data_IF_825475430775
#
_entry.id   IF_825475430775
#
_cell.length_a   1.000
_cell.length_b   1.000
_cell.length_c   1.000
_cell.angle_alpha   90.00
_cell.angle_beta   90.00
_cell.angle_gamma   90.00
#
_symmetry.space_group_name_H-M   'P 1'
#
loop_
_entity.id
_entity.type
_entity.pdbx_description
1 polymer ?
#
# COMPACT_ATOMS: atom_id res chain seq x y z
N UNK A 1 -14.88 -2.26 -9.63
CA UNK A 1 -16.63 -1.48 -9.43
C UNK A 1 -16.99 -2.11 -9.04
N UNK A 2 -17.97 -2.98 -9.82
CA UNK A 2 -19.06 -3.73 -8.97
C UNK A 2 -19.14 -4.03 -7.25
N UNK A 3 -18.20 -4.97 -7.02
CA UNK A 3 -17.25 -5.41 -5.58
C UNK A 3 -17.66 -4.25 -4.57
N UNK A 4 -16.67 -2.79 -5.07
CA UNK A 4 -16.46 -1.61 -4.99
C UNK A 4 -17.76 -1.08 -3.80
N UNK A 5 -18.65 -1.47 -4.87
CA UNK A 5 -19.97 -0.52 -4.56
C UNK A 5 -20.39 -0.91 -3.30
N UNK A 6 -20.51 -2.26 -3.76
CA UNK A 6 -21.56 -3.39 -3.13
C UNK A 6 -20.80 -3.40 -1.65
N UNK A 7 -19.84 -3.99 -1.91
CA UNK A 7 -19.02 -3.94 -0.21
C UNK A 7 -18.09 -3.45 0.81
N UNK A 8 -18.18 -1.94 -0.09
CA UNK A 8 -17.07 -1.33 0.50
C UNK A 8 -17.94 -0.01 0.31
N UNK A 9 -18.27 0.95 -0.58
CA UNK A 9 -19.40 1.96 -0.24
C UNK A 9 -20.41 1.80 0.71
N UNK A 10 -20.88 0.76 0.67
CA UNK A 10 -21.55 0.66 1.81
C UNK A 10 -21.99 0.13 3.40
N UNK A 11 -20.48 0.27 3.52
CA UNK A 11 -19.92 0.42 4.71
C UNK A 11 -19.24 1.29 5.59
N UNK A 12 -18.79 1.96 4.40
CA UNK A 12 -18.18 3.57 4.84
C UNK A 12 -18.56 4.29 5.77
N UNK A 13 -19.88 4.12 6.38
CA UNK A 13 -20.25 5.08 7.55
C UNK A 13 -19.76 4.22 8.82
N UNK A 14 -19.35 3.30 8.71
CA UNK A 14 -18.91 2.08 9.92
C UNK A 14 -17.46 2.11 9.74
N UNK A 15 -16.66 2.98 8.90
CA UNK A 15 -15.15 2.25 8.44
C UNK A 15 -14.41 3.58 9.97
N UNK A 16 -13.45 3.75 10.05
CA UNK A 16 -12.69 4.56 10.73
C UNK A 16 -12.09 5.77 10.20
N UNK A 17 -12.53 6.96 10.29
CA UNK A 17 -11.96 7.71 9.94
C UNK A 17 -10.74 9.04 10.82
N UNK A 18 -9.86 9.26 9.50
CA UNK A 18 -8.79 10.24 10.14
C UNK A 18 -7.91 10.85 9.45
N UNK A 19 -6.95 11.44 9.85
CA UNK A 19 -5.88 11.78 8.43
C UNK A 19 -5.04 11.08 8.30
N UNK A 20 -5.16 10.55 6.87
CA UNK A 20 -4.21 10.06 6.20
C UNK A 20 -3.10 10.66 5.51
N UNK A 21 -1.97 9.86 5.17
CA UNK A 21 -0.78 10.52 4.70
C UNK A 21 -1.21 10.29 3.13
N UNK A 22 -1.99 9.49 2.73
CA UNK A 22 -2.57 9.41 1.07
C UNK A 22 -1.78 9.04 0.16
N UNK A 23 -0.56 9.03 0.29
CA UNK A 23 0.78 8.68 -0.37
C UNK A 23 1.67 7.98 0.28
N UNK A 24 1.28 6.58 1.42
CA UNK A 24 2.74 6.06 2.20
C UNK A 24 3.45 5.22 1.16
N UNK A 25 3.61 4.93 0.41
CA UNK A 25 4.69 4.55 -0.54
C UNK A 25 6.28 4.40 0.01
N UNK A 26 6.45 3.41 -0.06
CA UNK A 26 8.25 3.23 -0.05
C UNK A 26 9.42 4.21 -0.14
N UNK A 27 8.69 5.05 -1.02
CA UNK A 27 9.79 6.11 -1.75
C UNK A 27 9.47 7.07 -0.70
N UNK A 28 8.61 7.37 0.22
CA UNK A 28 8.28 8.35 0.97
C UNK A 28 8.72 7.98 2.68
N UNK A 29 9.22 6.45 2.64
CA UNK A 29 9.92 6.40 3.88
C UNK A 29 11.17 6.86 4.33
N UNK A 30 11.78 7.20 5.03
CA UNK A 30 13.26 7.56 4.78
C UNK A 30 13.66 6.30 6.45
N UNK A 31 14.95 5.05 5.81
CA UNK A 31 15.13 4.59 6.78
C UNK A 31 16.74 4.60 6.82
N UNK A 32 17.34 5.08 7.97
CA UNK A 32 18.19 5.31 8.52
C UNK A 32 19.04 3.41 9.65
N UNK A 33 20.08 3.67 8.89
CA UNK A 33 20.91 2.19 9.36
C UNK A 33 21.15 2.97 11.01
N UNK A 34 21.13 2.12 11.69
CA UNK A 34 21.07 1.64 12.77
C UNK A 34 22.70 0.68 13.36
N UNK A 35 22.91 1.44 14.23
CA UNK A 35 24.53 0.67 14.18
C UNK A 35 24.49 -0.16 15.06
N UNK A 36 24.41 -1.67 14.51
CA UNK A 36 24.63 -2.80 15.29
C UNK A 36 25.89 -2.94 15.95
N UNK A 37 25.74 -3.06 17.58
CA UNK A 37 27.21 -3.78 18.29
C UNK A 37 27.66 -4.44 17.30
N UNK A 38 29.22 -4.79 17.74
CA UNK A 38 30.09 -6.01 16.92
C UNK A 38 29.35 -6.72 17.09
N UNK A 39 29.11 -7.54 15.68
CA UNK A 39 28.91 -8.72 15.56
C UNK A 39 27.35 -8.99 15.20
N UNK A 40 26.74 -7.72 14.87
CA UNK A 40 24.64 -7.93 14.38
C UNK A 40 24.78 -7.30 13.06
N UNK A 41 23.75 -8.39 12.71
CA UNK A 41 23.16 -7.83 11.25
C UNK A 41 23.06 -6.67 11.12
N UNK A 42 23.10 -5.63 10.03
CA UNK A 42 22.73 -4.60 9.44
C UNK A 42 20.97 -4.02 9.77
N UNK A 43 20.82 -3.27 10.96
CA UNK A 43 19.49 -3.21 11.32
C UNK A 43 19.30 -1.43 11.20
N UNK A 44 17.67 -1.49 10.31
CA UNK A 44 17.29 -0.49 9.34
C UNK A 44 16.30 0.04 10.30
N UNK A 45 16.25 1.52 11.03
CA UNK A 45 15.15 1.41 11.23
C UNK A 45 14.18 3.10 10.88
N UNK A 46 13.29 3.15 10.49
CA UNK A 46 12.51 4.42 10.02
C UNK A 46 12.99 5.42 11.06
N UNK A 47 13.55 6.48 10.37
CA UNK A 47 13.73 7.87 10.85
C UNK A 47 13.04 9.24 10.06
N UNK A 48 12.06 8.86 9.22
CA UNK A 48 11.22 9.74 8.82
C UNK A 48 9.99 9.66 7.55
N UNK A 49 9.26 10.28 7.34
CA UNK A 49 8.03 10.05 6.69
C UNK A 49 7.96 11.73 6.04
N UNK A 50 8.03 11.44 4.88
CA UNK A 50 7.74 12.91 4.00
C UNK A 50 6.67 12.95 2.93
N UNK A 51 6.72 13.73 2.20
CA UNK A 51 5.75 14.06 1.37
C UNK A 51 4.19 14.12 2.04
N UNK A 52 3.59 15.10 2.09
CA UNK A 52 2.52 15.17 2.79
C UNK A 52 1.07 15.68 1.59
N UNK A 53 1.88 16.21 0.91
CA UNK A 53 1.28 16.50 -0.32
C UNK A 53 -0.52 15.96 -0.46
N UNK A 54 -0.43 14.93 -0.65
CA UNK A 54 -1.56 14.82 -0.67
C UNK A 54 -2.62 13.94 0.87
N UNK A 55 -2.22 14.84 1.83
CA UNK A 55 -2.36 14.54 3.10
C UNK A 55 -3.80 14.67 3.34
N UNK A 56 -5.02 14.02 3.88
CA UNK A 56 -6.58 14.68 4.10
C UNK A 56 -7.22 13.32 4.83
N UNK A 57 -8.60 13.97 5.33
CA UNK A 57 -9.01 13.12 6.05
C UNK A 57 -9.60 12.01 5.02
N UNK A 58 -9.80 10.52 5.84
CA UNK A 58 -10.78 9.74 4.97
C UNK A 58 -10.69 8.57 5.49
N UNK A 59 -10.49 7.33 5.29
CA UNK A 59 -10.82 6.25 5.78
C UNK A 59 -9.41 5.64 6.16
N UNK A 60 -9.44 5.01 7.23
CA UNK A 60 -8.06 4.89 7.63
C UNK A 60 -7.39 3.41 7.43
N UNK A 61 -8.29 2.59 6.91
CA UNK A 61 -7.96 0.79 5.79
C UNK A 61 -8.04 1.41 4.56
N UNK A 62 -7.59 2.77 4.06
CA UNK A 62 -7.55 3.15 2.91
C UNK A 62 -6.05 3.42 2.87
N UNK A 63 -5.53 4.10 3.61
CA UNK A 63 -3.69 3.88 4.13
C UNK A 63 -3.37 2.83 4.11
N UNK A 64 -4.37 1.96 5.08
CA UNK A 64 -3.29 0.74 5.20
C UNK A 64 -3.26 -0.30 3.51
N UNK A 65 -4.25 -0.03 2.78
CA UNK A 65 -4.17 -0.68 1.62
C UNK A 65 -3.02 0.56 0.46
N UNK A 66 -3.14 1.38 0.97
CA UNK A 66 -2.05 1.75 0.05
C UNK A 66 -0.62 1.44 0.51
N UNK A 67 -0.03 1.70 1.41
CA UNK A 67 1.20 0.81 2.13
C UNK A 67 1.36 -0.79 2.00
N UNK A 68 0.39 -1.51 2.17
CA UNK A 68 0.16 -2.80 2.04
C UNK A 68 0.55 -2.75 0.15
N UNK A 69 0.14 -2.43 -0.97
CA UNK A 69 0.16 -2.24 -2.03
C UNK A 69 1.39 -2.09 -2.61
N UNK A 70 2.14 -0.88 -1.87
CA UNK A 70 3.60 -0.57 -2.57
C UNK A 70 4.56 -1.52 -1.79
N UNK A 71 4.21 -2.01 -0.81
CA UNK A 71 5.73 -3.10 0.18
C UNK A 71 5.37 -4.22 -0.59
N UNK A 72 4.18 -4.77 -1.08
CA UNK A 72 4.14 -6.03 -2.03
C UNK A 72 4.67 -5.42 -3.83
N UNK A 73 4.38 -4.32 -3.97
CA UNK A 73 5.24 -3.79 -5.34
C UNK A 73 6.58 -3.82 -5.12
N UNK A 74 7.35 -3.67 -3.68
CA UNK A 74 8.59 -3.70 -3.36
C UNK A 74 8.82 -5.05 -3.41
N UNK A 75 8.17 -5.82 -2.95
CA UNK A 75 8.46 -7.28 -2.36
C UNK A 75 8.52 -7.90 -3.93
N UNK A 76 7.83 -7.88 -4.82
CA UNK A 76 7.47 -7.98 -6.68
C UNK A 76 9.48 -7.70 -7.24
N UNK A 77 9.27 -6.66 -7.07
CA UNK A 77 10.78 -5.98 -8.06
C UNK A 77 11.95 -6.40 -7.34
N UNK A 78 12.17 -6.96 -5.61
CA UNK A 78 12.82 -7.29 -5.08
C UNK A 78 13.10 -9.17 -5.07
N UNK A 79 11.94 -9.61 -6.14
CA UNK A 79 11.68 -11.22 -6.19
C UNK A 79 11.75 -11.92 -4.45
N UNK A 80 10.76 -11.20 -3.90
CA UNK A 80 10.39 -12.12 -2.44
C UNK A 80 8.80 -12.14 -2.76
N UNK A 81 8.72 -13.14 -1.89
CA UNK A 81 6.71 -13.47 -1.72
C UNK A 81 6.44 -11.82 -1.19
N UNK A 82 5.54 -11.80 -1.66
CA UNK A 82 4.65 -10.19 -1.73
C UNK A 82 3.06 -10.30 -0.39
N UNK A 83 2.99 -11.48 0.04
CA UNK A 83 2.06 -12.24 0.41
C UNK A 83 2.66 -12.03 2.21
N UNK A 84 3.74 -12.81 1.94
CA UNK A 84 4.95 -12.33 3.61
C UNK A 84 5.48 -11.12 4.03
N UNK A 85 5.47 -10.40 2.84
CA UNK A 85 5.91 -8.57 3.36
C UNK A 85 4.47 -8.17 3.90
N UNK A 86 3.45 -8.12 2.62
CA UNK A 86 1.89 -7.76 2.96
C UNK A 86 2.11 -8.23 4.92
N UNK A 87 1.83 -9.01 5.20
CA UNK A 87 1.63 -9.64 6.43
C UNK A 87 2.37 -8.86 7.13
N UNK A 88 3.86 -8.98 6.93
CA UNK A 88 4.52 -8.33 8.47
C UNK A 88 4.46 -6.67 8.35
N UNK A 89 3.91 -6.64 7.31
CA UNK A 89 3.82 -4.50 7.01
C UNK A 89 1.77 -4.96 7.87
N UNK A 90 1.25 -5.41 7.72
CA UNK A 90 -0.23 -5.46 8.52
C UNK A 90 0.16 -5.74 10.16
N UNK A 91 0.80 -6.61 10.03
CA UNK A 91 0.92 -7.08 11.55
C UNK A 91 1.50 -5.88 11.92
N UNK A 92 2.90 -5.04 11.90
CA UNK A 92 3.26 -4.01 12.44
C UNK A 92 2.50 -3.36 12.32
N UNK A 93 1.58 -2.64 11.44
CA UNK A 93 0.29 -1.71 11.84
C UNK A 93 -0.28 -1.93 12.68
N UNK A 94 -0.91 -3.25 12.55
CA UNK A 94 -1.67 -3.28 13.85
C UNK A 94 -1.43 -3.49 15.64
N UNK A 95 -0.26 -3.45 15.70
CA UNK A 95 0.43 -3.24 16.98
C UNK A 95 0.36 -2.16 17.93
N UNK A 96 -0.22 -0.92 16.95
CA UNK A 96 -0.45 0.54 17.02
C UNK A 96 -2.12 0.80 16.98
N UNK A 97 -2.25 0.62 15.89
CA UNK A 97 -3.88 0.53 15.67
C UNK A 97 -4.86 -0.74 14.76
N UNK A 98 -5.01 -1.26 15.71
CA UNK A 98 -5.74 -2.45 15.39
C UNK A 98 -7.10 -2.09 14.06
N UNK A 99 -7.28 -2.59 13.00
CA UNK A 99 -8.07 -2.93 12.51
C UNK A 99 -9.24 -3.52 12.57
N UNK A 100 -10.35 -2.66 12.67
CA UNK A 100 -11.86 -3.55 12.94
C UNK A 100 -12.36 -4.33 11.87
N UNK A 101 -13.25 -5.49 12.44
CA UNK A 101 -14.07 -6.68 11.15
C UNK A 101 -14.20 -5.97 10.28
N UNK A 102 -14.67 -4.89 10.13
CA UNK A 102 -15.76 -4.46 8.93
C UNK A 102 -14.44 -3.94 8.18
N UNK A 103 -13.28 -3.33 8.32
CA UNK A 103 -12.09 -2.94 7.80
C UNK A 103 -11.23 -3.74 7.43
N UNK A 104 -10.97 -5.17 7.72
CA UNK A 104 -10.57 -6.50 7.38
C UNK A 104 -11.83 -7.15 6.09
N UNK A 105 -12.68 -7.20 5.98
CA UNK A 105 -13.68 -7.86 5.47
C UNK A 105 -13.34 -7.33 4.00
N UNK A 106 -12.96 -5.63 3.76
CA UNK A 106 -13.11 -4.92 2.85
C UNK A 106 -11.78 -4.54 2.09
N UNK A 107 -10.77 -5.21 2.93
CA UNK A 107 -9.05 -4.69 2.92
C UNK A 107 -9.01 -5.46 1.34
N UNK A 108 -8.85 -6.29 0.71
CA UNK A 108 -8.48 -7.44 -0.02
C UNK A 108 -8.84 -6.10 -1.59
N UNK A 109 -10.20 -5.74 -1.43
CA UNK A 109 -10.71 -5.03 -2.31
C UNK A 109 -10.44 -3.54 -2.56
N UNK A 110 -10.13 -2.75 -1.70
CA UNK A 110 -9.66 -1.97 -1.39
C UNK A 110 -8.26 -2.03 -2.14
N UNK A 111 -7.61 -2.94 -1.88
CA UNK A 111 -5.85 -2.83 -2.32
C UNK A 111 -6.31 -2.97 -3.76
N UNK A 112 -7.26 -4.47 -4.16
CA UNK A 112 -7.24 -4.35 -5.65
C UNK A 112 -7.77 -2.84 -6.32
N UNK A 113 -8.42 -2.17 -5.47
CA UNK A 113 -9.14 -0.44 -6.38
C UNK A 113 -8.14 0.09 -6.23
N UNK A 114 -6.88 0.21 -5.15
CA UNK A 114 -5.71 1.09 -4.72
C UNK A 114 -4.84 0.97 -6.56
N UNK A 115 -4.21 -0.70 -6.70
CA UNK A 115 -3.59 -1.11 -7.62
C UNK A 115 -4.64 -0.40 -9.18
N UNK A 116 -5.46 -0.61 -9.49
CA UNK A 116 -6.30 0.03 -10.59
C UNK A 116 -6.76 1.51 -10.61
N UNK A 117 -6.40 2.18 -9.70
CA UNK A 117 -6.28 3.76 -9.48
C UNK A 117 -4.69 3.70 -9.92
N UNK A 118 -3.70 3.19 -9.31
CA UNK A 118 -2.24 3.85 -9.97
C UNK A 118 -2.36 2.75 -11.73
N UNK A 119 -2.61 1.79 -11.48
CA UNK A 119 -2.35 1.88 -13.13
C UNK A 119 -3.13 2.80 -14.04
N UNK A 120 -4.38 2.95 -13.94
CA UNK A 120 -5.37 3.84 -14.59
C UNK A 120 -4.63 5.58 -14.18
N UNK A 121 -4.06 6.01 -13.42
CA UNK A 121 -3.14 7.26 -13.37
C UNK A 121 -1.86 7.33 -14.26
N UNK A 122 -1.18 6.13 -14.34
CA UNK A 122 0.16 5.99 -14.85
C UNK A 122 -0.40 6.21 -16.31
N UNK A 123 -1.91 5.66 -16.46
CA UNK A 123 -1.67 5.32 -18.34
C UNK A 123 -2.50 6.56 -18.66
N UNK A 124 -3.33 7.68 -17.80
CA UNK A 124 -3.65 8.97 -18.37
C UNK A 124 -2.48 9.55 -18.16
N UNK A 125 -1.43 9.76 -16.96
CA UNK A 125 -0.13 10.70 -17.21
C UNK A 125 0.90 10.57 -18.25
N UNK A 126 0.96 8.90 -19.06
CA UNK A 126 2.14 9.00 -20.30
C UNK A 126 1.24 9.56 -21.40
N UNK A 127 -0.42 9.82 -21.67
CA UNK A 127 -0.53 10.57 -22.35
C UNK A 127 -0.43 12.08 -22.35
N UNK A 128 -0.09 12.63 -20.69
CA UNK A 128 -0.19 14.07 -20.64
C UNK A 128 1.61 14.33 -20.53
N UNK A 129 2.38 13.75 -20.35
CA UNK A 129 4.07 13.49 -20.23
C UNK A 129 4.97 12.49 -21.09
N UNK A 130 3.87 12.37 -22.26
CA UNK A 130 4.75 10.84 -22.43
C UNK A 130 6.56 11.22 -22.40
N UNK A 131 7.25 11.95 -22.51
CA UNK A 131 8.68 12.49 -22.22
C UNK A 131 9.10 11.69 -21.29
N UNK A 132 8.22 11.20 -19.81
CA UNK A 132 8.20 10.41 -18.49
C UNK A 132 8.28 9.45 -18.43
N UNK A 133 7.70 8.74 -19.38
CA UNK A 133 7.29 7.05 -19.45
C UNK A 133 7.82 6.40 -18.64
N UNK A 134 9.10 6.49 -18.65
CA UNK A 134 10.02 5.19 -17.83
C UNK A 134 9.85 5.50 -16.72
N UNK A 135 9.66 6.49 -15.83
CA UNK A 135 9.11 7.07 -14.45
C UNK A 135 8.06 6.61 -14.39
N UNK A 136 7.08 6.74 -14.60
CA UNK A 136 5.56 6.26 -14.71
C UNK A 136 5.31 5.35 -14.83
N UNK A 137 5.99 4.26 -15.88
CA UNK A 137 5.92 2.63 -16.04
C UNK A 137 6.87 2.04 -14.54
N UNK A 138 7.56 2.31 -14.07
CA UNK A 138 8.59 2.21 -13.39
C UNK A 138 7.93 0.82 -12.13
N UNK A 139 6.75 0.75 -11.86
CA UNK A 139 6.18 0.27 -10.73
C UNK A 139 4.49 -0.35 -11.35
N UNK A 140 4.62 -0.18 -13.20
CA UNK A 140 3.53 -0.47 -13.33
C UNK A 140 3.36 -2.30 -13.74
N UNK A 141 4.33 -2.90 -14.32
CA UNK A 141 3.99 -4.32 -14.47
C UNK A 141 4.01 -5.05 -12.72
N UNK A 142 4.45 -4.42 -11.69
CA UNK A 142 4.83 -4.99 -10.45
C UNK A 142 3.12 -4.33 -9.87
N UNK A 143 2.56 -3.71 -10.37
CA UNK A 143 1.12 -3.13 -9.54
C UNK A 143 0.74 -4.43 -10.59
N UNK A 144 0.38 -4.76 -11.53
CA UNK A 144 0.02 -5.23 -12.18
C UNK A 144 -0.09 -6.85 -12.05
N UNK A 145 1.12 -7.06 -11.49
CA UNK A 145 1.50 -8.56 -11.07
C UNK A 145 0.50 -8.54 -9.17
N UNK A 146 0.83 -7.76 -8.42
CA UNK A 146 0.14 -7.76 -7.33
C UNK A 146 -1.43 -8.11 -7.51
N UNK A 147 -1.89 -6.80 -8.58
CA UNK A 147 -3.65 -6.68 -8.77
C UNK A 147 -4.23 -8.29 -9.35
N UNK A 148 -3.32 -8.90 -10.13
CA UNK A 148 -3.52 -10.18 -10.53
C UNK A 148 -3.47 -11.39 -9.08
N UNK A 149 -2.81 -11.49 -8.15
CA UNK A 149 -3.20 -12.48 -7.28
C UNK A 149 -3.14 -11.87 -5.89
N UNK A 150 -3.84 -10.75 -5.56
CA UNK A 150 -4.50 -10.06 -4.96
C UNK A 150 -6.12 -10.81 -4.45
N UNK A 151 -6.79 -11.10 -5.71
CA UNK A 151 -7.81 -12.09 -5.56
C UNK A 151 -8.07 -13.29 -5.48
N UNK A 152 -7.00 -14.21 -4.95
CA UNK A 152 -6.17 -15.15 -4.89
C UNK A 152 -6.00 -15.81 -3.39
N UNK A 153 -6.05 -14.69 -2.61
CA UNK A 153 -5.96 -15.31 -1.07
C UNK A 153 -6.69 -14.35 0.12
N UNK A 154 -8.16 -14.99 0.30
CA UNK A 154 -8.85 -15.02 1.37
C UNK A 154 -8.08 -14.48 2.65
N UNK A 155 -6.78 -15.18 2.76
CA UNK A 155 -6.08 -15.21 4.06
C UNK A 155 -5.04 -14.11 4.40
N UNK A 156 -5.21 -13.05 4.25
CA UNK A 156 -4.69 -11.40 4.91
C UNK A 156 -5.05 -11.06 6.62
N UNK A 157 -6.13 -11.97 6.92
CA UNK A 157 -6.72 -11.55 8.31
C UNK A 157 -7.06 -13.41 8.53
#
# INVERSE_FOLDING_TARGET
MAKFEEEVLTKLSSLRKGLIHGDANTSNIIMQQLLGGDGMDQCWGVCGVIDFGDSHCSYCVFEVAIMLTYLMVKAVKCNCDMFTVAEYGLKGYQTVLPLGDKEKDILYIVIAQRCVQSLSSASKEICDQPENTDYIMMDFSAVKTVLLNVKDRIKLV
#
